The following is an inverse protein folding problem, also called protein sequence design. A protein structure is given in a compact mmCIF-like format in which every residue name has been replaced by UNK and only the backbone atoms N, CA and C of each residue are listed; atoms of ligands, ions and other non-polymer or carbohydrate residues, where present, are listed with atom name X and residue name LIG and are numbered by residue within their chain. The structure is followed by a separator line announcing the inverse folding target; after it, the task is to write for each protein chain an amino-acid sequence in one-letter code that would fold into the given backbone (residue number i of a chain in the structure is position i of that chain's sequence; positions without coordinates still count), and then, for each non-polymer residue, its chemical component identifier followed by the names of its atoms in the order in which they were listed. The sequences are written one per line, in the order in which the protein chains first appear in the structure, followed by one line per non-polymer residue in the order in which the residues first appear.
data_IF_482870790530
#
_entry.id   IF_482870790530
#
_cell.length_a   1.000
_cell.length_b   1.000
_cell.length_c   1.000
_cell.angle_alpha   90.00
_cell.angle_beta   90.00
_cell.angle_gamma   90.00
#
_symmetry.space_group_name_H-M   'P 1'
#
loop_
_entity.id
_entity.type
_entity.pdbx_description
1 polymer ?
#
# COMPACT_ATOMS: atom_id res chain seq x y z
N UNK A 1 19.55 5.52 -10.84
CA UNK A 1 19.42 6.11 -9.07
C UNK A 1 18.76 5.17 -8.40
N UNK A 2 19.65 4.35 -7.68
CA UNK A 2 18.53 3.74 -6.33
C UNK A 2 17.88 4.75 -5.13
N UNK A 3 16.85 4.31 -4.93
CA UNK A 3 16.26 5.62 -4.43
C UNK A 3 16.60 5.08 -2.62
N UNK A 4 17.37 5.77 -2.52
CA UNK A 4 18.08 5.18 -0.46
C UNK A 4 16.78 5.81 0.13
N UNK A 5 16.14 4.59 0.23
CA UNK A 5 14.61 4.92 1.58
C UNK A 5 15.28 4.81 2.91
N UNK A 6 15.49 6.07 2.83
CA UNK A 6 16.06 6.52 4.12
C UNK A 6 14.53 5.73 4.94
N UNK A 7 14.86 5.20 6.48
CA UNK A 7 13.63 4.49 7.08
C UNK A 7 12.91 5.80 8.03
N UNK A 8 12.70 6.77 7.48
CA UNK A 8 12.28 7.78 8.67
C UNK A 8 10.99 7.69 8.49
N UNK A 9 10.25 6.68 7.83
CA UNK A 9 8.79 6.16 8.25
C UNK A 9 8.68 5.41 9.46
N UNK A 10 9.40 5.15 10.35
CA UNK A 10 9.68 4.37 11.77
C UNK A 10 8.59 5.05 12.90
N UNK A 11 7.76 6.19 12.39
CA UNK A 11 6.84 6.72 13.30
C UNK A 11 6.14 5.58 13.93
N UNK A 12 5.73 5.85 14.98
CA UNK A 12 4.55 4.51 15.60
C UNK A 12 3.34 5.06 14.39
N UNK A 13 2.85 5.88 14.19
CA UNK A 13 1.67 6.32 13.66
C UNK A 13 2.04 5.92 12.09
N UNK A 14 3.29 5.89 11.37
CA UNK A 14 3.20 5.57 9.96
C UNK A 14 3.15 3.91 9.90
N UNK A 15 3.93 3.00 10.53
CA UNK A 15 3.50 1.70 10.79
C UNK A 15 2.22 1.35 11.39
N UNK A 16 1.47 2.07 12.24
CA UNK A 16 0.17 1.72 12.37
C UNK A 16 -0.71 1.87 10.97
N UNK A 17 -0.34 2.96 10.55
CA UNK A 17 -1.04 3.10 8.96
C UNK A 17 -0.79 2.30 8.31
N UNK A 18 -0.02 1.71 8.07
CA UNK A 18 0.61 0.54 7.06
C UNK A 18 -0.03 -0.93 7.06
N UNK A 19 -0.51 -0.80 8.76
CA UNK A 19 -0.59 -2.40 9.03
C UNK A 19 -2.11 -2.55 9.34
N UNK A 20 -2.76 -1.48 9.60
CA UNK A 20 -4.39 -0.99 8.78
C UNK A 20 -4.58 -0.79 7.77
N UNK A 21 -4.11 -0.79 6.85
CA UNK A 21 -4.09 -0.63 5.22
C UNK A 21 -3.78 -2.15 4.86
N UNK A 22 -3.16 -2.69 5.41
CA UNK A 22 -2.41 -3.99 5.24
C UNK A 22 -3.81 -4.67 5.50
N UNK A 23 -4.14 -5.36 6.84
CA UNK A 23 -5.30 -5.73 7.04
C UNK A 23 -6.55 -5.55 6.90
N UNK A 24 -7.09 -4.10 6.53
CA UNK A 24 -8.21 -3.78 5.55
C UNK A 24 -8.47 -4.34 4.33
N UNK A 25 -7.05 -4.24 3.62
CA UNK A 25 -7.16 -5.00 1.88
C UNK A 25 -7.40 -6.61 2.16
N UNK A 26 -6.75 -7.61 3.47
CA UNK A 26 -6.41 -8.70 3.38
C UNK A 26 -7.93 -8.87 3.84
N UNK A 27 -9.03 -8.44 4.85
CA UNK A 27 -10.00 -8.35 5.00
C UNK A 27 -11.06 -7.71 3.99
N UNK A 28 -10.77 -7.75 2.51
CA UNK A 28 -11.60 -7.02 1.83
C UNK A 28 -12.56 -6.25 2.00
N UNK A 29 -11.69 -5.48 3.46
CA UNK A 29 -12.79 -4.19 3.21
C UNK A 29 -12.04 -2.54 3.18
N UNK A 30 -11.06 -2.41 2.19
CA UNK A 30 -10.38 -1.48 1.72
C UNK A 30 -11.14 -1.10 0.64
N UNK A 31 -11.88 -0.21 0.77
CA UNK A 31 -12.54 0.47 -0.62
C UNK A 31 -11.46 1.19 -1.76
N UNK A 32 -10.56 0.76 -2.26
CA UNK A 32 -9.68 1.40 -3.44
C UNK A 32 -10.21 2.44 -4.19
N UNK A 33 -11.09 2.29 -4.66
CA UNK A 33 -11.87 3.19 -5.34
C UNK A 33 -12.11 4.18 -5.16
N UNK A 34 -12.64 4.62 -3.83
CA UNK A 34 -12.66 6.13 -2.87
C UNK A 34 -11.33 7.23 -3.20
N UNK A 35 -10.13 6.37 -3.64
CA UNK A 35 -8.71 6.66 -3.29
C UNK A 35 -7.80 6.64 -5.09
N UNK A 36 -8.77 7.21 -5.82
CA UNK A 36 -8.00 6.83 -7.40
C UNK A 36 -7.79 8.65 -7.03
N UNK A 37 -8.05 9.51 -6.09
CA UNK A 37 -7.42 10.28 -6.25
C UNK A 37 -7.01 10.77 -4.34
N UNK A 38 -5.83 11.23 -4.64
CA UNK A 38 -5.53 11.59 -3.20
C UNK A 38 -6.50 12.09 -1.72
N UNK A 39 -6.30 10.97 -0.98
CA UNK A 39 -7.19 11.31 0.05
C UNK A 39 -6.49 10.84 1.39
N UNK A 40 -7.62 11.70 2.35
CA UNK A 40 -6.68 11.12 3.90
C UNK A 40 -7.37 10.07 4.30
N UNK A 41 -6.38 9.01 4.47
CA UNK A 41 -6.64 7.50 5.08
C UNK A 41 -5.60 7.28 6.89
N UNK A 42 -6.46 7.61 7.95
CA UNK A 42 -5.84 7.67 9.11
C UNK A 42 -4.45 8.82 9.54
N UNK A 43 -5.18 10.06 8.52
CA UNK A 43 -4.30 11.09 8.51
C UNK A 43 -2.92 10.87 7.78
N UNK A 44 -2.90 9.92 6.90
CA UNK A 44 -1.67 10.22 6.15
C UNK A 44 -2.48 10.31 4.45
N UNK A 45 -2.21 10.59 3.77
CA UNK A 45 -2.95 11.27 2.25
C UNK A 45 -2.12 9.71 1.87
N UNK A 46 -3.29 9.13 0.92
CA UNK A 46 -2.78 7.90 0.26
C UNK A 46 -3.53 8.18 -1.21
N UNK A 47 -3.00 7.72 -2.48
CA UNK A 47 -3.67 7.56 -3.46
C UNK A 47 -3.60 6.10 -4.13
N UNK A 48 -4.14 5.75 -4.80
CA UNK A 48 -4.26 4.47 -5.39
C UNK A 48 -4.37 4.45 -6.79
N UNK A 49 -3.46 3.73 -7.17
CA UNK A 49 -3.24 3.23 -8.62
C UNK A 49 -3.93 2.31 -8.90
N UNK A 50 -4.78 1.99 -10.21
CA UNK A 50 -5.16 0.17 -10.84
C UNK A 50 -3.87 -0.51 -11.55
N UNK A 51 -3.68 -1.50 -11.10
CA UNK A 51 -3.24 -2.24 -11.56
C UNK A 51 -3.36 -3.21 -13.13
N UNK A 52 -2.93 -2.91 -14.15
CA UNK A 52 -3.65 -3.55 -15.05
C UNK A 52 -2.65 -4.56 -15.75
N UNK A 53 -3.15 -5.70 -16.77
CA UNK A 53 -2.96 -6.85 -17.43
C UNK A 53 -3.11 -6.41 -18.54
N UNK A 54 -3.02 -7.38 -19.58
CA UNK A 54 -3.29 -7.41 -20.95
C UNK A 54 -4.86 -7.66 -21.23
N UNK A 55 -5.84 -8.37 -20.16
CA UNK A 55 -7.10 -8.68 -20.28
C UNK A 55 -7.65 -8.16 -19.29
N UNK A 56 -7.11 -7.21 -18.39
CA UNK A 56 -8.00 -6.06 -17.68
C UNK A 56 -7.37 -5.63 -16.40
N UNK A 57 -8.23 -5.11 -15.43
CA UNK A 57 -7.66 -4.98 -14.33
C UNK A 57 -7.39 -6.15 -13.19
N UNK A 58 -6.16 -6.22 -12.21
CA UNK A 58 -5.80 -7.56 -11.66
C UNK A 58 -5.29 -7.38 -10.05
N UNK A 59 -5.31 -5.55 -9.81
CA UNK A 59 -5.28 -5.03 -8.51
C UNK A 59 -5.17 -3.99 -8.23
N UNK A 60 -4.32 -3.91 -7.77
CA UNK A 60 -4.15 -1.99 -7.84
C UNK A 60 -3.07 -1.88 -6.81
N UNK A 61 -2.16 -0.68 -6.81
CA UNK A 61 -1.21 -0.31 -5.96
C UNK A 61 -1.47 0.94 -4.62
N UNK A 62 -1.46 0.83 -3.58
CA UNK A 62 -1.43 2.45 -2.88
C UNK A 62 -0.29 2.88 -2.79
N UNK A 63 0.00 4.30 -2.69
CA UNK A 63 1.33 4.69 -2.80
C UNK A 63 1.00 6.26 -1.90
N UNK A 64 1.69 6.72 -1.17
CA UNK A 64 1.49 8.17 -0.42
C UNK A 64 2.22 9.33 -0.71
N UNK A 65 1.40 9.92 -1.51
CA UNK A 65 1.84 11.22 -2.26
C UNK A 65 2.98 12.12 -1.55
N UNK A 66 2.82 12.44 -0.54
CA UNK A 66 3.64 13.37 0.49
C UNK A 66 4.32 12.67 1.06
N UNK A 67 4.84 11.32 1.80
CA UNK A 67 5.25 10.89 2.51
C UNK A 67 6.09 9.74 1.87
N UNK A 68 7.29 9.46 2.07
CA UNK A 68 8.30 8.20 1.90
C UNK A 68 7.47 6.92 2.35
N UNK A 69 6.75 7.18 2.85
CA UNK A 69 5.79 5.64 2.61
C UNK A 69 6.23 4.65 2.04
N UNK A 70 6.11 3.03 2.25
CA UNK A 70 6.19 2.10 1.19
C UNK A 70 5.53 1.97 0.76
N UNK A 71 5.48 1.62 -0.85
CA UNK A 71 3.92 1.52 -1.32
C UNK A 71 3.57 0.07 -1.36
N UNK A 72 2.13 -0.15 -1.31
CA UNK A 72 1.81 -1.31 -1.00
C UNK A 72 0.99 -1.80 -2.17
N UNK A 73 1.23 -2.64 -2.67
CA UNK A 73 0.72 -3.50 -3.88
C UNK A 73 -0.32 -4.74 -3.31
N UNK A 74 -1.89 -4.48 -4.29
CA UNK A 74 -2.44 -6.08 -3.97
C UNK A 74 -2.83 -6.76 -5.55
N UNK A 75 -2.50 -7.55 -5.62
CA UNK A 75 -2.99 -8.38 -6.80
C UNK A 75 -4.13 -9.26 -6.51
N UNK A 76 -5.04 -9.88 -7.06
CA UNK A 76 -5.72 -10.17 -6.41
C UNK A 76 -5.67 -11.93 -7.53
N UNK A 77 -4.94 -11.86 -8.47
CA UNK A 77 -5.56 -12.92 -9.45
C UNK A 77 -3.85 -14.07 -8.80
N UNK A 78 -2.88 -13.15 -8.03
CA UNK A 78 -2.32 -13.97 -7.24
C UNK A 78 -2.13 -14.48 -5.86
N UNK A 79 -3.66 -13.28 -5.62
CA UNK A 79 -3.77 -12.95 -4.29
C UNK A 79 -2.52 -12.69 -3.49
N UNK A 80 -1.72 -11.68 -4.15
CA UNK A 80 -0.07 -11.49 -3.28
C UNK A 80 -0.55 -9.74 -2.50
N UNK A 81 -0.16 -9.84 -1.34
CA UNK A 81 0.08 -8.03 -0.79
C UNK A 81 1.38 -7.83 -0.52
N UNK A 82 1.99 -6.95 -1.61
CA UNK A 82 3.24 -6.66 -1.48
C UNK A 82 3.51 -5.42 -1.29
N UNK A 83 4.19 -5.33 0.16
CA UNK A 83 4.90 -3.66 0.95
C UNK A 83 5.83 -3.50 -0.12
N UNK A 84 6.62 -2.34 -0.72
CA UNK A 84 7.74 -1.84 -1.80
C UNK A 84 8.38 -3.87 -2.62
N UNK A 85 7.56 -4.22 -3.07
CA UNK A 85 7.32 -5.89 -3.63
C UNK A 85 8.18 -6.76 -2.64
N UNK A 86 7.95 -7.11 -1.17
CA UNK A 86 8.46 -7.86 -0.19
C UNK A 86 6.76 -7.83 0.36
N UNK A 87 6.94 -9.56 0.81
CA UNK A 87 5.76 -9.90 1.61
C UNK A 87 5.61 -9.14 2.71
N UNK A 88 3.91 -8.75 2.62
CA UNK A 88 3.44 -7.88 3.84
C UNK A 88 3.78 -8.63 4.93
N UNK A 89 3.76 -9.77 5.09
CA UNK A 89 3.46 -10.87 6.06
C UNK A 89 5.18 -10.51 7.16
N UNK A 90 5.92 -10.65 6.38
CA UNK A 90 7.43 -10.46 6.37
C UNK A 90 7.89 -8.94 7.65
N UNK A 91 7.35 -7.79 6.63
CA UNK A 91 7.46 -6.57 7.27
C UNK A 91 6.45 -6.26 8.48
N UNK A 92 5.23 -7.44 9.11
CA UNK A 92 5.07 -7.33 10.02
C UNK A 92 5.79 -7.55 11.11
N UNK A 93 6.12 -8.75 11.06
CA UNK A 93 7.03 -10.31 11.94
C UNK A 93 8.73 -9.01 12.17
N UNK A 94 8.91 -7.99 11.44
CA UNK A 94 10.26 -7.45 11.87
C UNK A 94 10.20 -6.30 12.41
#
# INVERSE_FOLDING_TARGET
MKKVKTKDYQSWKGIMTLKMLCCNIVAGRFNWRKYCTPKSYFGQEICVMPLHCSYGQIGYTVYFPYSNMPEVEYDWEMNQLTIDHENWENYLHN
#
